data_IF_496428595269
#
_entry.id   IF_496428595269
#
_cell.length_a   1.000
_cell.length_b   1.000
_cell.length_c   1.000
_cell.angle_alpha   90.00
_cell.angle_beta   90.00
_cell.angle_gamma   90.00
#
_symmetry.space_group_name_H-M   'P 1'
#
loop_
_entity.id
_entity.type
_entity.pdbx_description
1 polymer ?
#
# COMPACT_ATOMS: atom_id res chain seq x y z
N UNK A 1 1.91 -3.97 -22.29
CA UNK A 1 0.74 -3.61 -21.99
C UNK A 1 0.62 -4.72 -21.32
N UNK A 2 0.32 -4.56 -20.32
CA UNK A 2 0.02 -6.02 -19.44
C UNK A 2 -1.22 -6.42 -19.63
N UNK A 3 -1.74 -7.67 -19.45
CA UNK A 3 -3.05 -8.59 -20.17
C UNK A 3 -4.00 -7.95 -19.04
N UNK A 4 -4.01 -6.96 -17.89
CA UNK A 4 -4.99 -6.16 -17.10
C UNK A 4 -5.51 -4.83 -18.00
N UNK A 5 -4.39 -4.04 -18.39
CA UNK A 5 -4.51 -3.08 -19.26
C UNK A 5 -5.39 -3.06 -20.58
N UNK A 6 -5.45 -4.22 -21.00
CA UNK A 6 -6.35 -4.36 -22.52
C UNK A 6 -7.63 -5.04 -21.85
N UNK A 7 -7.75 -5.23 -20.67
CA UNK A 7 -9.27 -5.37 -20.05
C UNK A 7 -9.79 -4.06 -19.43
N UNK A 8 -9.19 -2.71 -20.01
CA UNK A 8 -9.77 -1.46 -19.50
C UNK A 8 -8.95 -1.42 -17.87
N UNK A 9 -8.56 -2.59 -17.15
CA UNK A 9 -8.11 -2.28 -15.77
C UNK A 9 -6.65 -1.04 -15.69
N UNK A 10 -7.06 0.03 -14.82
CA UNK A 10 -5.78 0.67 -14.25
C UNK A 10 -4.81 -0.18 -13.50
N UNK A 11 -3.34 -0.34 -13.69
CA UNK A 11 -2.48 -1.12 -12.87
C UNK A 11 -1.59 0.10 -12.75
N UNK A 12 -1.37 -0.09 -11.48
CA UNK A 12 -0.96 0.32 -10.31
C UNK A 12 0.02 -0.30 -9.29
N UNK A 13 1.50 0.17 -9.21
CA UNK A 13 2.21 -0.31 -8.47
C UNK A 13 2.64 0.06 -7.35
N UNK A 14 2.60 -0.74 -6.09
CA UNK A 14 3.10 -0.06 -4.75
C UNK A 14 4.36 -0.63 -3.89
N UNK A 15 4.67 -0.29 -2.97
CA UNK A 15 5.49 -0.68 -2.40
C UNK A 15 5.48 -1.75 -1.54
N UNK A 16 6.39 -2.73 -1.28
CA UNK A 16 6.45 -4.29 -0.04
C UNK A 16 6.95 -3.51 0.75
N UNK A 17 5.79 -3.69 1.92
CA UNK A 17 6.25 -3.87 3.36
C UNK A 17 7.52 -4.61 4.09
N UNK A 18 8.04 -3.40 4.63
CA UNK A 18 9.63 -3.94 5.58
C UNK A 18 9.43 -3.78 6.58
N UNK A 19 10.39 -5.04 7.23
CA UNK A 19 10.59 -4.55 8.86
C UNK A 19 11.95 -3.04 8.79
N UNK A 20 11.41 -2.72 9.44
CA UNK A 20 12.61 -0.88 9.91
C UNK A 20 14.34 -1.31 9.44
N UNK A 21 14.48 -2.37 10.46
CA UNK A 21 15.78 -3.17 10.47
C UNK A 21 16.37 -3.38 8.68
N UNK A 22 15.45 -3.91 7.78
CA UNK A 22 15.38 -4.32 6.41
C UNK A 22 15.00 -3.10 5.75
N UNK A 23 15.09 -2.22 6.02
CA UNK A 23 15.03 -0.42 5.47
C UNK A 23 16.56 -0.54 4.53
N UNK A 24 16.38 -0.44 2.93
CA UNK A 24 17.33 0.01 2.25
C UNK A 24 17.12 1.28 1.33
N UNK A 25 17.13 2.99 1.74
CA UNK A 25 16.99 3.47 1.24
C UNK A 25 17.87 4.06 0.22
N UNK A 26 18.82 3.78 -0.29
CA UNK A 26 19.54 4.08 -1.32
C UNK A 26 18.72 3.12 -2.83
N UNK A 27 18.58 1.86 -2.12
CA UNK A 27 17.60 0.80 -3.31
C UNK A 27 16.21 1.33 -3.18
N UNK A 28 15.11 2.38 -2.71
CA UNK A 28 14.37 2.51 -2.37
C UNK A 28 14.42 3.76 -3.45
N UNK A 29 15.25 4.21 -3.74
CA UNK A 29 15.41 5.87 -4.06
C UNK A 29 15.67 5.35 -5.72
N UNK A 30 16.32 4.28 -5.40
CA UNK A 30 16.87 3.52 -7.09
C UNK A 30 15.70 3.08 -8.30
N UNK A 31 14.82 2.47 -7.37
CA UNK A 31 13.72 1.50 -7.78
C UNK A 31 12.79 2.77 -8.40
N UNK A 32 12.64 4.08 -7.55
CA UNK A 32 11.35 4.89 -7.44
C UNK A 32 12.00 5.73 -8.89
N UNK A 33 13.32 6.26 -9.26
CA UNK A 33 13.96 6.95 -10.20
C UNK A 33 13.01 6.16 -11.28
N UNK A 34 13.89 4.25 -11.46
CA UNK A 34 13.41 3.45 -12.64
C UNK A 34 12.20 3.26 -12.68
N UNK A 35 11.50 3.42 -12.05
CA UNK A 35 9.95 3.22 -11.80
C UNK A 35 9.45 4.36 -12.87
N UNK A 36 9.78 5.37 -11.94
CA UNK A 36 9.34 6.72 -12.78
C UNK A 36 9.80 7.23 -14.21
N UNK A 37 10.80 6.93 -14.67
CA UNK A 37 11.77 6.86 -15.97
C UNK A 37 10.89 5.99 -16.92
N UNK A 38 10.88 4.72 -16.67
CA UNK A 38 10.07 3.78 -17.58
C UNK A 38 8.40 3.98 -17.31
N UNK A 39 8.22 4.97 -16.84
CA UNK A 39 6.49 5.49 -17.25
C UNK A 39 5.76 4.47 -16.44
N UNK A 40 6.07 4.32 -15.17
CA UNK A 40 5.54 3.19 -14.27
C UNK A 40 4.81 3.89 -13.21
N UNK A 41 3.40 3.64 -12.96
CA UNK A 41 2.70 3.84 -12.10
C UNK A 41 3.09 3.73 -10.43
N UNK A 42 3.82 4.16 -9.74
CA UNK A 42 3.78 3.75 -8.37
C UNK A 42 3.39 4.40 -6.99
N UNK A 43 2.33 4.28 -6.92
CA UNK A 43 1.57 4.78 -5.49
C UNK A 43 2.56 4.78 -4.19
N UNK A 44 2.69 5.98 -3.57
CA UNK A 44 3.01 6.29 -2.12
C UNK A 44 4.69 6.36 -2.48
N UNK A 45 4.98 6.45 -0.94
CA UNK A 45 6.61 6.69 -0.70
C UNK A 45 6.92 4.92 0.17
N UNK A 46 8.52 4.62 -0.20
CA UNK A 46 8.63 3.67 0.29
C UNK A 46 8.53 3.29 1.80
N UNK A 47 9.22 4.95 2.41
CA UNK A 47 8.82 5.02 3.93
C UNK A 47 7.56 4.52 4.75
N UNK A 48 6.34 5.06 3.63
CA UNK A 48 4.99 4.83 4.63
C UNK A 48 4.38 3.28 4.48
N UNK A 49 5.32 2.45 4.20
CA UNK A 49 5.73 1.01 4.10
C UNK A 49 6.20 0.38 4.63
N UNK A 50 6.79 1.48 6.03
CA UNK A 50 8.20 0.45 6.99
C UNK A 50 7.31 0.33 8.31
N UNK A 51 7.72 -0.93 9.31
CA UNK A 51 6.87 -0.89 9.85
C UNK A 51 7.66 -1.65 10.83
N UNK A 52 7.86 -1.39 12.45
CA UNK A 52 8.27 -2.15 13.26
C UNK A 52 8.87 -3.66 13.30
N UNK A 53 10.31 -4.24 13.35
CA UNK A 53 10.35 -5.41 13.23
C UNK A 53 9.61 -6.72 13.92
N UNK A 54 9.09 -6.29 15.64
CA UNK A 54 7.79 -6.70 16.72
C UNK A 54 6.40 -6.71 15.47
N UNK A 55 6.13 -5.74 14.52
CA UNK A 55 4.97 -6.31 13.18
C UNK A 55 4.81 -7.28 12.68
N UNK A 56 5.95 -8.45 12.38
CA UNK A 56 6.44 -9.20 11.33
C UNK A 56 6.48 -10.36 12.14
N UNK A 57 6.06 -11.54 11.72
CA UNK A 57 6.42 -13.18 12.02
C UNK A 57 7.61 -13.08 11.62
N UNK A 58 8.11 -13.99 10.73
CA UNK A 58 9.33 -14.97 10.84
C UNK A 58 10.47 -13.81 9.59
N UNK A 59 9.77 -13.29 8.48
CA UNK A 59 11.14 -12.54 7.89
C UNK A 59 10.79 -11.12 8.11
N UNK A 60 11.49 -10.51 7.49
CA UNK A 60 11.32 -8.85 7.35
C UNK A 60 10.30 -8.26 6.20
N UNK A 61 9.11 -9.50 5.96
CA UNK A 61 8.09 -9.45 5.03
C UNK A 61 6.81 -10.05 5.38
N UNK A 62 6.86 -10.83 6.25
CA UNK A 62 5.56 -11.43 6.83
C UNK A 62 4.88 -10.71 7.68
N UNK A 63 3.79 -9.41 7.56
CA UNK A 63 3.38 -8.63 8.65
C UNK A 63 2.35 -9.69 9.32
N UNK A 64 2.13 -9.32 10.94
CA UNK A 64 1.21 -9.78 11.74
C UNK A 64 -0.27 -9.30 11.06
N UNK A 65 -1.34 -9.27 11.95
CA UNK A 65 -2.55 -9.19 11.35
C UNK A 65 -2.69 -7.92 12.09
N UNK A 66 -1.69 -7.21 12.82
CA UNK A 66 -2.27 -5.51 13.28
C UNK A 66 -1.15 -5.11 11.94
N UNK A 67 -0.11 -5.43 11.48
CA UNK A 67 0.69 -5.01 10.78
C UNK A 67 -0.22 -4.88 9.12
N UNK A 68 -0.80 -5.37 8.75
CA UNK A 68 -1.39 -6.13 7.68
C UNK A 68 -2.87 -5.07 7.48
N UNK A 69 -3.49 -4.82 8.84
CA UNK A 69 -4.46 -3.83 9.14
C UNK A 69 -4.08 -2.24 8.83
N UNK A 70 -2.87 -2.29 9.35
CA UNK A 70 -2.13 -0.81 9.22
C UNK A 70 -2.17 -0.34 7.39
N UNK A 71 -1.53 -1.74 6.74
CA UNK A 71 -0.74 -1.54 5.56
C UNK A 71 -2.04 -1.63 4.63
N UNK A 72 -3.19 -2.16 4.82
CA UNK A 72 -3.96 -1.90 3.90
C UNK A 72 -5.25 -1.05 4.17
N UNK A 73 -4.82 -0.35 5.32
CA UNK A 73 -5.48 1.56 5.64
C UNK A 73 -5.11 2.10 5.10
N UNK A 74 -3.61 2.31 4.76
CA UNK A 74 -2.72 2.95 4.16
C UNK A 74 -2.93 3.02 2.49
N UNK A 75 -3.09 1.71 2.32
CA UNK A 75 -3.72 1.89 0.62
C UNK A 75 -4.69 2.23 0.16
N UNK A 76 -5.70 1.99 0.91
CA UNK A 76 -6.45 2.52 0.95
C UNK A 76 -6.41 4.08 0.92
N UNK A 77 -6.30 4.87 2.02
CA UNK A 77 -5.78 6.23 1.60
C UNK A 77 -5.66 6.67 0.60
N UNK A 78 -3.99 6.02 0.43
CA UNK A 78 -3.15 6.27 -0.86
C UNK A 78 -3.93 6.25 -2.18
N UNK A 79 -4.73 4.72 -2.51
CA UNK A 79 -5.79 5.23 -3.90
C UNK A 79 -6.50 6.15 -3.48
N UNK A 80 -7.24 6.59 -2.15
CA UNK A 80 -8.08 7.42 -2.74
C UNK A 80 -7.76 9.26 -2.70
N UNK A 81 -6.51 9.19 -2.67
CA UNK A 81 -5.90 10.56 -2.61
C UNK A 81 -5.20 10.77 -3.92
N UNK A 82 -4.55 9.65 -4.16
CA UNK A 82 -4.27 9.72 -6.12
C UNK A 82 -4.80 9.87 -6.91
N UNK A 83 -6.25 10.11 -6.14
CA UNK A 83 -7.35 10.44 -7.19
C UNK A 83 -7.71 9.67 -8.69
N UNK A 84 -6.96 8.50 -8.26
CA UNK A 84 -7.17 7.32 -9.94
C UNK A 84 -8.53 6.45 -9.01
N UNK A 85 -9.05 6.49 -7.65
CA UNK A 85 -9.62 5.43 -7.29
C UNK A 85 -11.14 6.81 -6.60
N UNK A 86 -12.14 6.45 -7.09
CA UNK A 86 -13.38 7.51 -6.24
C UNK A 86 -13.50 6.23 -5.04
N UNK A 87 -12.61 6.96 -4.60
CA UNK A 87 -13.23 6.23 -2.83
C UNK A 87 -14.67 6.65 -2.21
N UNK A 88 -15.69 5.72 -1.77
CA UNK A 88 -16.61 6.29 -1.04
C UNK A 88 -16.33 7.51 0.44
N UNK A 89 -17.31 8.21 0.23
CA UNK A 89 -16.54 9.41 1.07
C UNK A 89 -17.46 8.52 2.80
N UNK A 90 -16.35 8.24 3.76
CA UNK A 90 -16.77 8.07 4.79
C UNK A 90 -17.66 8.46 5.16
N UNK A 91 -18.88 7.77 5.16
CA UNK A 91 -19.83 8.63 5.96
C UNK A 91 -19.86 8.58 7.31
N UNK A 92 -19.85 10.36 7.57
CA UNK A 92 -19.09 10.68 8.84
C UNK A 92 -20.29 9.95 9.92
N UNK A 93 -20.88 9.06 10.40
CA UNK A 93 -21.57 8.45 11.13
C UNK A 93 -20.69 7.02 11.65
N UNK A 94 -20.80 6.97 13.20
CA UNK A 94 -20.20 5.75 13.79
C UNK A 94 -20.34 4.54 13.38
N UNK A 95 -20.20 3.37 13.20
CA UNK A 95 -19.99 2.31 12.79
C UNK A 95 -20.96 1.65 13.76
N UNK A 96 -22.80 1.69 13.32
CA UNK A 96 -23.52 1.07 13.42
C UNK A 96 -23.42 -0.58 13.83
N UNK A 97 -23.28 -0.85 15.33
CA UNK A 97 -22.84 -2.19 15.44
C UNK A 97 -23.99 -3.46 15.27
N UNK A 98 -24.33 -4.43 14.08
CA UNK A 98 -24.83 -5.07 13.69
C UNK A 98 -25.00 -5.81 15.08
N UNK A 99 -25.66 -6.08 15.85
CA UNK A 99 -26.12 -7.17 16.70
C UNK A 99 -27.03 -8.12 15.86
N UNK A 100 -26.46 -8.80 15.84
CA UNK A 100 -27.69 -10.53 15.00
C UNK A 100 -27.92 -11.02 16.24
N UNK A 101 -29.45 -11.21 16.38
CA UNK A 101 -30.04 -11.63 17.17
C UNK A 101 -29.80 -13.51 17.49
#
# INVERSE_FOLDING_TARGET
MANAERKGAKVVFVWSCVASSSRRPDLELEIEQRMRRAGIPLLGEAAAVVFPDTSFHDTHYHLRATGRKLRTQRLIEELCTDGEVHCCSTPSGAPEVVTRP
#
